data_IF_988338705274
#
_entry.id   IF_988338705274
#
_cell.length_a   1.000
_cell.length_b   1.000
_cell.length_c   1.000
_cell.angle_alpha   90.00
_cell.angle_beta   90.00
_cell.angle_gamma   90.00
#
_symmetry.space_group_name_H-M   'P 1'
#
loop_
_entity.id
_entity.type
_entity.pdbx_description
1 polymer ?
#
# COMPACT_ATOMS: atom_id res chain seq x y z
N UNK A 1 -9.96 -36.89 -21.51
CA UNK A 1 -9.07 -35.84 -22.37
C UNK A 1 -8.19 -35.32 -20.63
N UNK A 2 -7.10 -35.56 -20.59
CA UNK A 2 -6.42 -35.08 -19.54
C UNK A 2 -5.51 -34.41 -19.28
N UNK A 3 -5.34 -33.09 -18.66
CA UNK A 3 -4.54 -32.03 -18.65
C UNK A 3 -3.47 -31.58 -17.51
N UNK A 4 -2.53 -31.82 -17.82
CA UNK A 4 -1.61 -31.55 -17.21
C UNK A 4 -0.65 -29.73 -16.63
N UNK A 5 -0.92 -29.89 -15.29
CA UNK A 5 -0.06 -28.59 -14.41
C UNK A 5 1.50 -29.09 -14.62
N UNK A 6 2.11 -28.56 -15.70
CA UNK A 6 3.96 -28.87 -15.40
C UNK A 6 4.74 -27.90 -14.18
N UNK A 7 4.01 -26.37 -13.97
CA UNK A 7 5.09 -25.91 -13.04
C UNK A 7 3.91 -24.27 -12.93
N UNK A 8 3.76 -24.15 -11.41
CA UNK A 8 3.34 -22.54 -11.56
C UNK A 8 4.56 -21.95 -10.04
N UNK A 9 4.44 -20.84 -10.15
CA UNK A 9 5.93 -19.72 -9.56
C UNK A 9 5.42 -18.49 -9.33
N UNK A 10 5.63 -17.93 -8.52
CA UNK A 10 5.40 -16.63 -7.86
C UNK A 10 6.20 -15.98 -7.17
N UNK A 11 6.31 -14.69 -8.17
CA UNK A 11 7.10 -13.70 -7.44
C UNK A 11 6.33 -12.48 -6.37
N UNK A 12 6.93 -12.35 -4.97
CA UNK A 12 6.43 -10.82 -4.37
C UNK A 12 7.74 -10.34 -3.97
N UNK A 13 7.59 -8.78 -3.74
CA UNK A 13 8.50 -7.78 -3.30
C UNK A 13 9.38 -8.63 -2.35
N UNK A 14 10.36 -7.77 -1.56
CA UNK A 14 10.53 -8.57 -0.58
C UNK A 14 10.22 -7.77 1.17
N UNK A 15 9.89 -6.54 0.63
CA UNK A 15 9.21 -5.64 1.90
C UNK A 15 7.94 -6.05 2.11
N UNK A 16 7.65 -6.41 3.48
CA UNK A 16 6.26 -6.87 3.58
C UNK A 16 6.03 -6.27 5.00
N UNK A 17 4.39 -5.67 5.13
CA UNK A 17 4.46 -4.97 6.22
C UNK A 17 2.99 -5.42 7.01
N UNK A 18 2.72 -5.34 8.12
CA UNK A 18 1.57 -6.20 8.80
C UNK A 18 0.14 -5.14 8.11
N UNK A 19 -0.32 -5.87 8.26
CA UNK A 19 -1.90 -5.03 7.68
C UNK A 19 -2.28 -3.77 8.97
N UNK A 20 -2.38 -4.10 9.79
CA UNK A 20 -2.42 -3.17 11.09
C UNK A 20 -1.46 -1.72 10.97
N UNK A 21 -0.64 -1.99 10.55
CA UNK A 21 0.69 -0.74 10.81
C UNK A 21 0.57 0.19 9.51
N UNK A 22 0.02 -0.39 8.12
CA UNK A 22 -0.26 0.29 7.01
C UNK A 22 -1.95 0.68 7.50
N UNK A 23 -2.60 0.12 8.19
CA UNK A 23 -3.99 0.93 8.69
C UNK A 23 -3.62 1.88 9.22
N UNK A 24 -2.68 2.11 10.54
CA UNK A 24 -2.25 2.97 11.12
C UNK A 24 -1.75 4.01 10.63
N UNK A 25 -0.83 4.17 9.31
CA UNK A 25 -0.56 4.90 8.73
C UNK A 25 -2.10 5.98 7.68
N UNK A 26 -2.38 5.00 7.51
CA UNK A 26 -3.37 5.28 6.21
C UNK A 26 -4.55 6.34 7.37
N UNK A 27 -5.28 5.80 8.78
CA UNK A 27 -5.57 6.84 9.85
C UNK A 27 -4.67 8.21 9.79
N UNK A 28 -3.69 7.79 9.90
CA UNK A 28 -3.01 9.29 10.10
C UNK A 28 -3.29 10.17 8.76
N UNK A 29 -2.93 9.66 7.39
CA UNK A 29 -3.15 10.30 6.06
C UNK A 29 -5.00 10.62 5.98
N UNK A 30 -5.60 10.25 6.98
CA UNK A 30 -6.94 10.79 6.53
C UNK A 30 -7.52 12.00 7.61
N UNK A 31 -7.83 12.55 6.90
CA UNK A 31 -8.33 14.03 7.46
C UNK A 31 -9.11 14.04 8.31
N UNK A 32 -10.68 13.50 8.22
CA UNK A 32 -11.49 13.60 8.64
C UNK A 32 -12.02 12.30 9.52
N UNK A 33 -12.77 12.50 10.69
CA UNK A 33 -13.08 11.32 11.62
C UNK A 33 -14.31 10.41 11.02
N UNK A 34 -14.53 10.94 10.37
CA UNK A 34 -15.74 9.94 9.50
C UNK A 34 -15.07 8.70 8.83
N UNK A 35 -13.91 9.56 7.77
CA UNK A 35 -13.29 8.47 7.22
C UNK A 35 -12.26 7.77 7.48
N UNK A 36 -11.74 7.95 8.72
CA UNK A 36 -10.57 7.59 9.45
C UNK A 36 -11.41 6.29 10.13
N UNK A 37 -12.69 6.49 10.68
CA UNK A 37 -13.46 5.44 11.26
C UNK A 37 -13.55 4.15 10.21
N UNK A 38 -14.31 4.26 8.97
CA UNK A 38 -14.37 3.85 7.78
C UNK A 38 -12.93 3.17 7.33
N UNK A 39 -11.61 3.65 7.27
CA UNK A 39 -10.58 3.02 7.17
C UNK A 39 -9.84 2.21 7.92
N UNK A 40 -10.68 2.64 9.80
CA UNK A 40 -9.89 1.50 10.33
C UNK A 40 -10.56 -0.02 9.89
N UNK A 41 -11.85 0.28 10.02
CA UNK A 41 -12.77 -0.89 9.92
C UNK A 41 -12.60 -1.45 8.63
N UNK A 42 -12.15 -1.09 7.39
CA UNK A 42 -11.70 -1.63 6.27
C UNK A 42 -10.47 -2.49 6.35
N UNK A 43 -9.68 -1.83 7.21
CA UNK A 43 -8.25 -2.36 7.30
C UNK A 43 -7.99 -3.57 8.27
N UNK A 44 -8.96 -3.68 8.98
CA UNK A 44 -9.37 -4.99 10.68
C UNK A 44 -9.71 -6.12 9.34
N UNK A 45 -10.65 -5.31 9.13
CA UNK A 45 -11.75 -6.78 8.28
C UNK A 45 -11.90 -6.82 6.87
N UNK A 46 -10.21 -6.54 6.40
CA UNK A 46 -9.76 -7.20 4.94
C UNK A 46 -9.42 -8.62 5.26
N UNK A 47 -9.12 -9.36 6.34
CA UNK A 47 -8.92 -10.48 6.22
C UNK A 47 -7.11 -10.76 6.10
N UNK A 48 -6.75 -9.61 5.96
CA UNK A 48 -5.20 -9.49 5.33
C UNK A 48 -4.05 -9.50 6.69
N UNK A 49 -3.23 -10.49 6.42
CA UNK A 49 -1.96 -10.41 7.71
C UNK A 49 -0.97 -9.25 6.89
N UNK A 50 -0.77 -9.91 6.22
CA UNK A 50 0.46 -8.54 5.35
C UNK A 50 0.30 -8.48 4.30
N UNK A 51 0.91 -7.69 3.21
CA UNK A 51 1.39 -7.38 2.17
C UNK A 51 2.55 -6.89 1.90
N UNK A 52 3.01 -7.19 0.58
CA UNK A 52 4.02 -6.88 0.00
C UNK A 52 4.38 -6.03 -1.03
N UNK A 53 4.58 -5.15 -0.77
CA UNK A 53 5.40 -3.57 -0.98
C UNK A 53 7.02 -3.72 -2.30
N UNK A 54 6.30 -3.19 -3.30
CA UNK A 54 8.00 -2.11 -3.63
C UNK A 54 8.79 -1.33 -2.94
N UNK A 55 7.32 -0.38 -2.41
CA UNK A 55 7.99 1.03 -1.74
C UNK A 55 8.32 0.67 -0.34
N UNK A 56 9.58 0.78 0.02
CA UNK A 56 9.74 1.13 1.96
C UNK A 56 9.46 1.82 2.39
N UNK A 57 9.77 1.40 3.78
CA UNK A 57 9.58 2.55 4.69
C UNK A 57 8.06 3.19 4.47
N UNK A 58 7.47 2.23 4.23
CA UNK A 58 5.42 2.69 4.28
C UNK A 58 5.56 3.55 3.39
N UNK A 59 5.91 4.11 2.27
CA UNK A 59 5.60 5.09 1.49
C UNK A 59 6.49 6.56 2.07
N UNK A 60 7.30 6.38 3.22
CA UNK A 60 7.52 8.45 3.46
C UNK A 60 8.42 9.22 2.17
N UNK A 61 9.03 8.08 1.49
CA UNK A 61 9.13 8.90 -0.13
C UNK A 61 8.06 8.94 -1.28
N UNK A 62 7.40 8.41 -0.95
CA UNK A 62 6.34 8.10 -1.83
C UNK A 62 5.18 8.98 -1.77
N UNK A 63 4.28 9.02 -0.82
CA UNK A 63 3.76 10.61 -0.14
C UNK A 63 3.85 12.04 -0.14
N UNK A 64 3.85 12.72 -1.70
CA UNK A 64 4.71 13.92 -0.84
C UNK A 64 3.82 15.24 -0.71
N UNK A 65 3.69 15.13 0.57
CA UNK A 65 3.04 16.29 1.75
C UNK A 65 2.81 17.39 0.43
N UNK A 66 2.09 18.14 0.38
CA UNK A 66 1.26 19.28 -0.48
C UNK A 66 1.91 20.38 0.38
N UNK A 67 2.66 20.34 1.84
CA UNK A 67 2.60 21.64 2.37
C UNK A 67 1.44 22.36 3.19
N UNK A 68 0.49 21.66 2.96
CA UNK A 68 -1.13 22.17 3.67
C UNK A 68 -1.69 21.09 4.79
N UNK A 69 -0.65 19.98 5.11
CA UNK A 69 -1.30 18.88 5.96
C UNK A 69 -1.36 17.72 5.02
N UNK A 70 -2.10 18.11 3.77
CA UNK A 70 -2.85 16.80 2.77
C UNK A 70 -1.56 16.29 1.89
N UNK A 71 -1.64 14.85 1.37
CA UNK A 71 -1.02 14.81 0.30
C UNK A 71 -0.94 15.33 -1.01
N UNK A 72 -0.23 15.63 -1.70
CA UNK A 72 -0.11 15.76 -3.30
C UNK A 72 -0.57 14.52 -3.87
N UNK A 73 -1.82 14.67 -4.87
CA UNK A 73 -2.09 13.20 -5.55
C UNK A 73 -0.90 13.29 -6.48
N UNK A 74 -0.09 12.32 -6.64
CA UNK A 74 1.26 12.11 -7.75
C UNK A 74 0.50 11.58 -9.16
N UNK A 75 0.89 12.43 -10.12
CA UNK A 75 0.77 12.30 -11.50
C UNK A 75 1.11 10.52 -11.63
N UNK A 76 0.65 9.82 -12.73
CA UNK A 76 1.01 8.44 -13.01
C UNK A 76 2.46 8.12 -13.30
N UNK A 77 3.09 9.72 -14.55
CA UNK A 77 3.88 9.29 -14.52
C UNK A 77 5.20 9.34 -13.47
N UNK A 78 4.97 10.28 -12.51
CA UNK A 78 5.67 10.39 -11.24
C UNK A 78 5.68 9.24 -10.37
N UNK A 79 4.91 8.50 -10.28
CA UNK A 79 4.47 7.25 -9.28
C UNK A 79 4.97 5.78 -10.22
N UNK A 80 5.32 6.00 -11.59
CA UNK A 80 5.66 4.83 -12.46
C UNK A 80 7.32 5.48 -12.29
N UNK A 81 7.90 6.37 -12.13
CA UNK A 81 9.30 6.65 -11.67
C UNK A 81 10.13 6.54 -10.70
N UNK A 82 9.30 6.15 -9.40
CA UNK A 82 9.34 5.61 -8.24
C UNK A 82 9.20 4.28 -8.84
N UNK A 83 8.55 3.40 -9.15
CA UNK A 83 8.44 1.96 -8.65
C UNK A 83 9.38 1.88 -9.95
N UNK A 84 9.95 2.13 -11.29
CA UNK A 84 11.15 1.59 -11.59
C UNK A 84 12.11 1.67 -11.35
N UNK A 85 12.90 2.81 -10.13
CA UNK A 85 13.87 2.78 -9.36
C UNK A 85 14.07 1.48 -8.21
N UNK A 86 12.72 1.50 -7.04
CA UNK A 86 13.05 0.24 -5.98
C UNK A 86 12.05 -0.78 -6.94
#
# INVERSE_FOLDING_TARGET
MSVWLHHIETAVPETSYKQSDIGEQMVEWTDNERDKRLVRMLYRGSGIDTRHSVIPDLGANFFVADGQGSFRQQSTAERNAIYTRE
#
